data_IF_900272517135
#
_entry.id   IF_900272517135
#
_cell.length_a   1.000
_cell.length_b   1.000
_cell.length_c   1.000
_cell.angle_alpha   90.00
_cell.angle_beta   90.00
_cell.angle_gamma   90.00
#
_symmetry.space_group_name_H-M   'P 1'
#
loop_
_entity.id
_entity.type
_entity.pdbx_description
1 polymer ?
#
# COMPACT_ATOMS: atom_id res chain seq x y z
N UNK A 1 12.66 2.67 22.87
CA UNK A 1 12.66 1.77 22.07
C UNK A 1 11.89 2.20 20.96
N UNK A 2 12.70 3.33 20.16
CA UNK A 2 11.84 3.62 18.82
C UNK A 2 11.48 2.35 18.14
N UNK A 3 9.94 2.22 17.80
CA UNK A 3 8.89 1.50 16.69
C UNK A 3 9.54 1.83 15.95
N UNK A 4 11.11 1.38 14.95
CA UNK A 4 11.56 1.77 13.74
C UNK A 4 10.07 0.56 12.90
N UNK A 5 9.11 1.52 13.12
CA UNK A 5 7.94 0.85 11.64
C UNK A 5 7.85 1.62 10.21
N UNK A 6 8.66 1.47 9.32
CA UNK A 6 8.50 2.55 8.11
C UNK A 6 7.15 2.30 7.77
N UNK A 7 6.34 3.29 8.24
CA UNK A 7 4.90 3.98 7.39
C UNK A 7 5.26 3.57 6.32
N UNK A 8 4.03 2.89 5.27
CA UNK A 8 3.86 3.00 3.93
C UNK A 8 3.67 4.80 3.65
N UNK A 9 3.82 4.70 2.22
CA UNK A 9 3.53 6.21 1.87
C UNK A 9 2.33 6.63 1.62
N UNK A 10 1.71 5.53 1.29
CA UNK A 10 -0.11 5.61 1.17
C UNK A 10 -0.44 5.65 1.98
N UNK A 11 -0.30 5.57 3.75
CA UNK A 11 -0.64 5.12 4.83
C UNK A 11 -0.87 6.54 4.99
N UNK A 12 0.54 7.54 5.22
CA UNK A 12 0.47 8.74 5.54
C UNK A 12 -0.15 9.93 5.06
N UNK A 13 -0.33 9.75 3.54
CA UNK A 13 -1.00 10.45 2.79
C UNK A 13 -1.98 10.55 3.18
N UNK A 14 -2.70 9.17 3.29
CA UNK A 14 -3.99 9.12 3.97
C UNK A 14 -4.41 9.78 5.37
N UNK A 15 -3.36 9.84 6.27
CA UNK A 15 -3.39 10.48 7.02
C UNK A 15 -3.43 11.76 7.89
N UNK A 16 -3.11 12.82 6.62
CA UNK A 16 -2.85 13.32 6.18
C UNK A 16 -3.93 14.23 5.27
N UNK A 17 -5.28 13.16 5.16
CA UNK A 17 -6.46 13.61 4.07
C UNK A 17 -5.95 13.91 2.55
N UNK A 18 -4.78 13.51 2.04
CA UNK A 18 -4.31 13.72 0.57
C UNK A 18 -4.76 12.07 0.36
N UNK A 19 -5.84 11.92 -0.20
CA UNK A 19 -6.62 10.57 -0.90
C UNK A 19 -6.06 10.77 -1.94
N UNK A 20 -4.63 10.50 -2.24
CA UNK A 20 -3.79 9.79 -3.16
C UNK A 20 -4.96 8.97 -4.27
N UNK A 21 -5.09 9.37 -5.65
CA UNK A 21 -5.48 8.19 -6.40
C UNK A 21 -4.95 7.11 -5.90
N UNK A 22 -5.72 5.51 -6.05
CA UNK A 22 -5.75 4.46 -5.41
C UNK A 22 -5.04 3.71 -6.96
N UNK A 23 -3.80 4.24 -6.63
CA UNK A 23 -2.77 3.00 -7.84
C UNK A 23 -2.58 1.91 -7.32
N UNK A 24 -3.12 0.85 -8.26
CA UNK A 24 -3.05 -0.68 -7.89
C UNK A 24 -1.17 -1.14 -8.00
N UNK A 25 -0.42 0.02 -8.44
CA UNK A 25 1.07 -0.25 -7.64
C UNK A 25 1.54 0.17 -6.21
N UNK A 26 0.70 0.61 -5.70
CA UNK A 26 0.54 0.47 -4.18
C UNK A 26 0.16 -0.73 -3.34
N UNK A 27 -0.70 -1.20 -4.16
CA UNK A 27 -1.22 -2.32 -3.79
C UNK A 27 0.15 -3.61 -3.67
N UNK A 28 1.05 -3.55 -4.61
CA UNK A 28 2.20 -4.20 -4.92
C UNK A 28 2.76 -4.34 -3.93
N UNK A 29 3.04 -2.73 -3.21
CA UNK A 29 3.94 -2.82 -2.10
C UNK A 29 3.11 -3.02 -0.73
N UNK A 30 1.61 -3.16 -0.82
CA UNK A 30 1.41 -3.73 0.55
C UNK A 30 0.97 -4.99 0.78
N UNK A 31 0.45 -5.96 -0.99
CA UNK A 31 -0.09 -7.09 -0.45
C UNK A 31 0.64 -7.55 -1.99
N UNK A 32 1.63 -8.21 -2.03
CA UNK A 32 2.28 -8.65 -3.43
C UNK A 32 1.76 -9.88 -4.09
N UNK A 33 0.96 -11.20 -3.10
CA UNK A 33 0.28 -11.63 -3.42
C UNK A 33 -1.12 -11.73 -3.68
N UNK A 34 -1.48 -10.81 -3.11
CA UNK A 34 -3.18 -9.81 -3.87
C UNK A 34 -2.54 -9.44 -5.17
N UNK A 35 -1.79 -8.74 -5.66
CA UNK A 35 -1.32 -7.80 -6.63
C UNK A 35 -1.17 -8.98 -7.85
N UNK A 36 -0.29 -10.06 -7.56
CA UNK A 36 -0.40 -11.47 -8.68
C UNK A 36 -1.43 -12.10 -9.22
N UNK A 37 -2.48 -12.10 -8.10
CA UNK A 37 -4.10 -12.87 -8.75
C UNK A 37 -4.33 -11.63 -9.13
N UNK A 38 -4.38 -9.81 -9.15
CA UNK A 38 -5.37 -9.31 -9.68
C UNK A 38 -4.47 -9.52 -11.34
N UNK A 39 -3.21 -9.16 -11.16
CA UNK A 39 -2.72 -9.12 -12.33
C UNK A 39 -2.94 -10.52 -13.22
N UNK A 40 -3.11 -11.55 -12.95
CA UNK A 40 -3.33 -12.57 -13.35
C UNK A 40 -5.02 -13.00 -13.86
N UNK A 41 -5.97 -12.06 -13.21
CA UNK A 41 -7.49 -11.65 -13.53
C UNK A 41 -7.73 -11.31 -14.72
N UNK A 42 -6.47 -10.25 -14.79
CA UNK A 42 -6.03 -9.16 -15.88
C UNK A 42 -5.93 -10.02 -17.19
N UNK A 43 -4.90 -10.49 -17.05
CA UNK A 43 -4.16 -11.69 -18.50
C UNK A 43 -4.96 -13.10 -18.20
N UNK A 44 -5.80 -13.13 -17.60
CA UNK A 44 -6.89 -14.49 -18.27
C UNK A 44 -7.35 -14.29 -19.35
N UNK A 45 -7.25 -14.82 -20.67
CA UNK A 45 -8.06 -14.33 -21.79
C UNK A 45 -9.45 -15.22 -22.09
N UNK A 46 -9.70 -16.20 -20.76
CA UNK A 46 -10.21 -17.45 -21.00
C UNK A 46 -11.60 -16.98 -20.05
N UNK A 47 -12.96 -17.41 -19.91
CA UNK A 47 -13.94 -17.19 -19.11
C UNK A 47 -13.65 -17.05 -17.53
N UNK A 48 -13.54 -15.96 -17.38
CA UNK A 48 -13.73 -15.77 -15.80
C UNK A 48 -14.59 -16.23 -15.13
N UNK A 49 -16.04 -16.74 -15.28
CA UNK A 49 -17.18 -17.36 -14.32
C UNK A 49 -16.14 -18.37 -14.41
N UNK A 50 -15.42 -19.61 -14.53
CA UNK A 50 -14.66 -20.80 -14.36
C UNK A 50 -14.49 -20.53 -13.16
N UNK A 51 -13.49 -19.44 -12.79
CA UNK A 51 -12.97 -19.45 -11.44
C UNK A 51 -14.63 -18.86 -10.00
N UNK A 52 -15.21 -19.30 -10.53
CA UNK A 52 -16.59 -18.74 -9.57
C UNK A 52 -16.41 -17.61 -8.52
N UNK A 53 -15.62 -16.69 -9.22
CA UNK A 53 -15.16 -15.39 -8.38
C UNK A 53 -16.97 -14.60 -8.21
N UNK A 54 -17.15 -14.00 -6.83
CA UNK A 54 -18.17 -12.79 -6.74
C UNK A 54 -17.24 -11.34 -6.46
N UNK A 55 -18.37 -10.90 -6.27
CA UNK A 55 -17.56 -9.34 -5.70
C UNK A 55 -17.62 -9.58 -4.14
N UNK A 56 -16.97 -9.87 -3.50
CA UNK A 56 -16.81 -10.24 -2.27
C UNK A 56 -15.37 -10.81 -2.29
N UNK A 57 -14.42 -9.96 -0.93
CA UNK A 57 -13.52 -10.34 -0.80
C UNK A 57 -13.27 -11.28 1.35
N UNK A 58 -12.20 -12.05 0.85
CA UNK A 58 -12.34 -12.39 2.41
C UNK A 58 -10.96 -12.35 2.91
N UNK A 59 -11.37 -11.55 4.44
CA UNK A 59 -10.55 -10.97 4.88
C UNK A 59 -10.76 -11.36 6.14
N UNK A 60 -9.19 -11.98 6.64
CA UNK A 60 -8.90 -12.39 7.98
C UNK A 60 -8.17 -11.92 8.81
N UNK A 61 -8.65 -10.77 9.07
CA UNK A 61 -8.43 -9.42 10.26
C UNK A 61 -8.47 -10.81 11.79
N UNK A 62 -7.33 -10.85 12.75
CA UNK A 62 -7.15 -11.21 13.84
C UNK A 62 -7.58 -12.61 13.92
N UNK A 63 -7.28 -13.60 13.55
CA UNK A 63 -8.17 -14.89 12.63
C UNK A 63 -9.07 -15.17 12.78
N UNK A 64 -9.86 -14.54 12.53
CA UNK A 64 -11.49 -14.29 12.41
C UNK A 64 -11.59 -14.32 10.46
N UNK A 65 -11.98 -15.20 9.62
CA UNK A 65 -12.19 -14.86 8.12
C UNK A 65 -13.68 -14.68 8.16
N UNK A 66 -13.55 -13.29 8.03
CA UNK A 66 -14.93 -12.52 7.46
C UNK A 66 -14.95 -12.03 5.68
N UNK A 67 -16.30 -12.60 5.27
CA UNK A 67 -16.16 -12.26 3.96
C UNK A 67 -16.90 -11.14 3.86
N UNK A 68 -16.33 -9.86 3.33
CA UNK A 68 -17.07 -8.72 2.98
C UNK A 68 -17.06 -8.34 1.32
N UNK A 69 -18.47 -7.69 1.16
CA UNK A 69 -18.99 -7.38 -0.08
C UNK A 69 -18.07 -6.16 -0.53
N UNK A 70 -17.69 -6.04 -1.30
CA UNK A 70 -17.43 -4.76 -2.22
C UNK A 70 -18.16 -4.04 -2.71
N UNK A 71 -19.13 -4.50 -3.29
CA UNK A 71 -20.64 -3.45 -3.97
C UNK A 71 -21.82 -4.01 -3.21
N UNK A 72 -23.12 -3.42 -3.09
CA UNK A 72 -24.13 -3.45 -2.40
C UNK A 72 -24.83 -5.37 -3.39
N UNK A 73 -24.82 -6.05 -2.91
CA UNK A 73 -25.95 -7.20 -3.24
C UNK A 73 -23.93 -8.22 -4.38
N UNK A 74 -23.34 -7.92 -3.98
CA UNK A 74 -21.70 -8.44 -4.68
C UNK A 74 -21.88 -9.94 -4.45
N UNK A 75 -22.50 -10.50 -3.04
CA UNK A 75 -22.42 -11.55 -3.81
C UNK A 75 -23.51 -12.36 -4.42
N UNK A 76 -24.01 -12.41 -4.73
CA UNK A 76 -24.92 -12.37 -6.30
C UNK A 76 -24.63 -12.25 -7.64
N UNK A 77 -23.51 -11.13 -7.54
CA UNK A 77 -23.18 -11.10 -9.01
C UNK A 77 -21.78 -11.32 -8.91
N UNK A 78 -21.86 -12.66 -10.36
CA UNK A 78 -20.81 -13.06 -10.66
C UNK A 78 -19.59 -12.03 -11.18
N UNK A 79 -18.25 -12.41 -11.11
CA UNK A 79 -16.97 -11.79 -11.94
C UNK A 79 -16.88 -12.23 -13.38
N UNK A 80 -17.12 -11.64 -14.33
CA UNK A 80 -17.27 -12.28 -15.88
C UNK A 80 -15.95 -10.99 -16.13
N UNK A 81 -15.67 -11.72 -17.60
CA UNK A 81 -14.55 -10.80 -18.92
C UNK A 81 -15.24 -9.24 -18.66
N UNK A 82 -16.41 -8.87 -18.83
CA UNK A 82 -16.59 -7.73 -19.07
C UNK A 82 -16.74 -6.91 -17.80
N UNK A 83 -16.54 -7.50 -16.34
CA UNK A 83 -16.38 -6.50 -15.02
C UNK A 83 -14.87 -6.87 -14.30
N UNK A 84 -14.47 -7.60 -14.35
CA UNK A 84 -13.25 -8.43 -14.29
C UNK A 84 -12.54 -6.67 -13.61
N UNK A 85 -12.37 -5.91 -14.43
CA UNK A 85 -11.69 -4.58 -14.25
C UNK A 85 -12.32 -3.62 -13.29
N UNK A 86 -13.62 -3.81 -12.97
CA UNK A 86 -14.53 -3.14 -11.67
C UNK A 86 -14.09 -3.87 -10.87
N UNK A 87 -13.71 -5.20 -10.56
CA UNK A 87 -13.37 -6.08 -9.53
C UNK A 87 -12.15 -5.72 -9.03
N UNK A 88 -11.00 -5.70 -10.02
CA UNK A 88 -9.71 -5.39 -9.68
C UNK A 88 -9.53 -4.00 -8.95
N UNK A 89 -10.24 -2.71 -9.43
CA UNK A 89 -10.58 -1.90 -8.99
C UNK A 89 -11.05 -1.57 -7.72
N UNK A 90 -12.31 -2.25 -7.50
CA UNK A 90 -13.32 -2.31 -6.24
C UNK A 90 -11.68 -3.05 -5.10
N UNK A 91 -11.43 -4.03 -5.00
CA UNK A 91 -10.70 -4.99 -4.33
C UNK A 91 -8.96 -3.91 -3.97
N UNK A 92 -8.66 -3.56 -4.91
CA UNK A 92 -7.42 -2.39 -4.45
C UNK A 92 -8.02 -1.07 -3.77
N UNK A 93 -9.11 -0.62 -3.84
CA UNK A 93 -10.15 0.01 -3.23
C UNK A 93 -9.95 0.04 -1.71
N UNK A 94 -10.87 -1.76 -1.80
CA UNK A 94 -11.33 -1.87 -0.37
C UNK A 94 -9.71 -2.14 0.55
N UNK A 95 -8.30 -3.04 -0.60
CA UNK A 95 -7.40 -3.00 0.47
C UNK A 95 -6.95 -2.12 1.31
N UNK A 96 -6.45 -0.65 0.43
CA UNK A 96 -5.81 0.41 0.12
C UNK A 96 -6.73 1.49 1.37
N UNK A 97 -7.93 1.54 1.31
CA UNK A 97 -8.84 2.34 1.74
C UNK A 97 -9.78 1.73 2.80
N UNK A 98 -10.11 0.72 2.96
CA UNK A 98 -11.30 0.52 3.74
C UNK A 98 -10.87 -0.14 4.95
N UNK A 99 -9.81 -1.13 5.01
CA UNK A 99 -9.02 -2.34 5.72
C UNK A 99 -8.35 -1.39 6.53
N UNK A 100 -7.41 -0.26 5.99
CA UNK A 100 -6.49 0.48 7.05
C UNK A 100 -7.35 1.86 8.13
N UNK A 101 -8.13 2.00 7.68
CA UNK A 101 -9.85 3.16 7.39
C UNK A 101 -9.73 2.89 8.97
N UNK A 102 -9.82 1.84 9.91
CA UNK A 102 -10.23 1.96 11.57
C UNK A 102 -8.59 2.28 12.03
N UNK A 103 -7.76 1.63 11.23
CA UNK A 103 -6.64 2.02 11.96
C UNK A 103 -5.87 3.55 12.12
N UNK A 104 -6.21 3.75 10.75
CA UNK A 104 -5.70 4.84 10.36
C UNK A 104 -6.43 6.14 11.16
N UNK A 105 -8.06 6.14 11.34
CA UNK A 105 -8.39 6.73 12.37
C UNK A 105 -7.95 6.87 13.60
N UNK A 106 -8.00 5.61 14.58
CA UNK A 106 -7.55 5.19 15.68
C UNK A 106 -6.30 6.03 15.94
N UNK A 107 -4.84 5.21 15.01
CA UNK A 107 -3.92 5.95 14.80
C UNK A 107 -4.07 8.04 15.22
N UNK A 108 -4.80 8.33 14.14
CA UNK A 108 -4.98 9.79 14.09
C UNK A 108 -5.41 10.22 15.03
N UNK A 109 -6.64 9.40 16.09
CA UNK A 109 -7.04 9.81 17.17
C UNK A 109 -5.96 10.10 18.23
N UNK A 110 -5.31 8.96 18.27
CA UNK A 110 -3.85 8.83 19.23
C UNK A 110 -3.31 9.87 19.14
N UNK A 111 -3.08 10.43 18.16
CA UNK A 111 -1.60 11.51 17.50
C UNK A 111 -2.46 12.79 17.79
N UNK A 112 -3.81 13.10 17.69
CA UNK A 112 -4.66 14.50 17.82
C UNK A 112 -4.55 14.84 19.45
N UNK A 113 -4.22 13.64 20.60
CA UNK A 113 -4.34 13.35 21.81
C UNK A 113 -3.05 14.29 22.41
N UNK A 114 -1.97 14.06 21.35
CA UNK A 114 -1.06 14.54 21.72
C UNK A 114 -0.68 15.29 20.90
N UNK A 115 -0.74 15.43 20.05
CA UNK A 115 -0.03 16.56 19.07
C UNK A 115 -1.53 17.33 18.12
N UNK A 116 -1.69 18.63 18.35
CA UNK A 116 -3.00 19.47 17.21
C UNK A 116 -2.54 19.12 16.37
N UNK A 117 -3.50 18.50 15.25
CA UNK A 117 -3.79 18.44 14.07
C UNK A 117 -3.55 19.61 13.51
N UNK A 118 -4.19 20.79 13.58
CA UNK A 118 -3.37 22.24 13.43
C UNK A 118 -2.14 22.48 12.56
N UNK A 119 -1.23 21.39 13.48
CA UNK A 119 0.21 21.76 13.36
C UNK A 119 0.80 20.76 12.21
N UNK A 120 0.12 19.40 12.06
CA UNK A 120 0.45 18.05 11.94
C UNK A 120 0.03 18.57 9.77
N UNK A 121 -0.84 20.04 9.70
CA UNK A 121 -1.09 20.59 8.36
C UNK A 121 -0.04 20.90 7.49
N UNK A 122 1.08 21.56 8.51
CA UNK A 122 2.26 22.18 7.75
C UNK A 122 3.04 21.28 7.67
N UNK A 123 3.03 19.76 7.93
CA UNK A 123 4.03 18.91 7.42
C UNK A 123 3.55 17.99 6.10
N UNK A 124 4.66 17.99 5.76
CA UNK A 124 4.32 16.73 4.12
C UNK A 124 4.40 15.18 4.67
N UNK A 125 4.08 14.57 4.11
CA UNK A 125 3.92 12.82 4.45
C UNK A 125 5.75 12.45 4.49
N UNK A 126 6.88 13.07 4.19
CA UNK A 126 7.77 12.57 4.32
C UNK A 126 8.37 13.36 5.53
N UNK A 127 8.10 14.02 6.03
CA UNK A 127 8.67 14.80 7.41
C UNK A 127 7.37 14.14 8.67
N UNK A 128 6.33 13.97 8.08
CA UNK A 128 5.43 13.20 9.39
C UNK A 128 6.57 11.76 9.43
N UNK A 129 6.91 10.87 8.64
CA UNK A 129 7.54 9.66 8.56
C UNK A 129 8.43 10.23 9.34
N UNK A 130 9.16 10.89 9.34
CA UNK A 130 10.43 11.28 9.94
C UNK A 130 10.28 11.88 11.40
N UNK A 131 9.01 12.18 11.87
CA UNK A 131 8.81 12.86 13.27
C UNK A 131 8.26 11.60 13.82
N UNK A 132 7.78 10.78 13.22
CA UNK A 132 6.93 9.06 13.59
C UNK A 132 8.29 8.03 13.87
N UNK A 133 9.18 7.82 12.85
CA UNK A 133 9.94 6.93 13.13
C UNK A 133 11.00 7.36 13.28
N UNK A 134 11.18 8.71 13.53
CA UNK A 134 12.42 9.54 13.94
C UNK A 134 13.27 9.44 12.71
N UNK A 135 14.65 10.78 12.72
CA UNK A 135 15.13 10.76 11.89
C UNK A 135 16.31 9.84 11.75
N UNK A 136 16.33 9.59 10.07
CA UNK A 136 17.52 8.48 9.61
C UNK A 136 18.84 8.40 10.51
N UNK A 137 18.58 7.34 11.24
CA UNK A 137 20.69 6.95 11.75
C UNK A 137 21.00 7.30 10.28
N UNK A 138 22.37 8.00 10.99
CA UNK A 138 23.10 8.60 9.71
C UNK A 138 23.41 7.24 8.80
N UNK A 139 23.50 7.00 7.44
CA UNK A 139 23.36 6.50 6.34
C UNK A 139 25.06 5.79 6.41
N UNK A 140 25.60 4.50 6.72
CA UNK A 140 27.16 4.33 6.95
C UNK A 140 27.05 4.12 5.93
N UNK A 141 27.82 4.84 4.92
CA UNK A 141 28.48 4.91 3.68
C UNK A 141 29.19 3.71 3.58
N UNK A 142 30.16 3.60 3.71
CA UNK A 142 30.72 2.17 4.00
C UNK A 142 30.06 0.62 4.15
N UNK A 143 28.83 0.65 5.03
CA UNK A 143 27.85 -0.73 5.06
C UNK A 143 27.09 -0.53 3.75
N UNK A 144 26.38 0.50 2.63
CA UNK A 144 25.83 0.75 1.97
C UNK A 144 27.26 -0.03 0.65
N UNK A 145 28.50 0.58 0.75
CA UNK A 145 29.07 0.09 -0.42
C UNK A 145 29.13 -1.27 -0.22
N UNK A 146 29.50 -1.71 0.78
CA UNK A 146 29.51 -3.26 1.28
C UNK A 146 28.71 -4.20 0.53
N UNK A 147 27.53 -4.02 0.74
CA UNK A 147 26.01 -4.35 0.34
C UNK A 147 25.08 -4.59 -0.58
N UNK A 148 26.09 -3.27 -1.45
CA UNK A 148 25.17 -3.45 -2.45
C UNK A 148 25.53 -4.01 -3.44
N UNK A 149 25.14 -4.95 -4.35
CA UNK A 149 25.18 -5.56 -5.49
C UNK A 149 24.98 -5.22 -6.84
N UNK A 150 26.02 -4.90 -7.55
CA UNK A 150 25.87 -4.31 -9.19
C UNK A 150 25.46 -5.69 -10.04
N UNK A 151 24.28 -6.01 -10.32
CA UNK A 151 23.96 -6.59 -11.29
C UNK A 151 23.07 -5.72 -12.19
N UNK A 152 24.17 -5.78 -13.60
CA UNK A 152 24.14 -5.06 -14.83
C UNK A 152 24.70 -4.02 -15.32
N UNK A 153 25.24 -4.79 -16.52
CA UNK A 153 26.21 -4.25 -17.47
C UNK A 153 26.43 -2.85 -18.46
N UNK A 154 27.82 -1.89 -18.30
CA UNK A 154 28.30 -1.03 -18.88
C UNK A 154 27.61 0.34 -18.89
N UNK A 155 28.35 1.29 -18.52
CA UNK A 155 28.10 2.75 -18.78
C UNK A 155 27.81 3.51 -17.18
N UNK A 156 28.13 3.02 -16.19
CA UNK A 156 28.02 4.02 -14.77
C UNK A 156 29.15 4.45 -13.92
N UNK A 157 30.32 4.62 -14.98
CA UNK A 157 31.50 5.04 -14.07
C UNK A 157 31.68 6.73 -14.29
N UNK A 158 30.86 7.53 -15.42
CA UNK A 158 30.79 8.65 -15.05
C UNK A 158 29.35 9.08 -14.07
N UNK A 159 28.65 7.96 -13.57
CA UNK A 159 27.73 8.99 -12.70
C UNK A 159 27.83 8.88 -11.37
N UNK A 160 28.98 7.81 -11.02
CA UNK A 160 28.85 7.94 -9.68
C UNK A 160 30.19 8.79 -9.50
N UNK A 161 30.86 9.54 -9.90
CA UNK A 161 31.90 10.30 -9.55
C UNK A 161 30.99 11.74 -9.04
N UNK A 162 29.92 12.17 -9.51
CA UNK A 162 29.09 13.53 -9.28
C UNK A 162 28.08 13.38 -7.80
N UNK A 163 27.86 12.16 -7.08
CA UNK A 163 26.93 11.92 -6.28
C UNK A 163 27.85 11.89 -4.76
N UNK A 164 28.97 11.91 -5.04
CA UNK A 164 30.17 11.57 -3.85
C UNK A 164 31.42 12.61 -3.75
#
# INVERSE_FOLDING_TARGET
>A
MLVELPFASFFLSKLLGTSADVDIHHLASLDPEMYRNLLFLKSYEDDVEDLGLNFTIVNNDLGEAQVVELKPGGKDIPVSTANRIAYIHLVADYRLNKQIRPHCLAFRQGLANVVNLEWLRMFDQQEIQVLISGAHVPICLDDLKTFTNYSGMIALWMVCKSLF
#
